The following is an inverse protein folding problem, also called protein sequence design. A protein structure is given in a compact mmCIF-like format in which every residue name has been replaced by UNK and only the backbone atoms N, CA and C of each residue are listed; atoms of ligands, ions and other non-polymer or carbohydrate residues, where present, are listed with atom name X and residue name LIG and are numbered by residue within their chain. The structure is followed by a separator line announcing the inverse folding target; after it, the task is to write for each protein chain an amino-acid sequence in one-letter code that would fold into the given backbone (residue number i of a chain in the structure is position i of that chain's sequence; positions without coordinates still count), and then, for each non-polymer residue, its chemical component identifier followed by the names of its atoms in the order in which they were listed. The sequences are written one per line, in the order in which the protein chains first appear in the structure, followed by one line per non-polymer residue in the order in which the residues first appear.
data_IF_988880740377
#
_entry.id   IF_988880740377
#
_cell.length_a   1.000
_cell.length_b   1.000
_cell.length_c   1.000
_cell.angle_alpha   90.00
_cell.angle_beta   90.00
_cell.angle_gamma   90.00
#
_symmetry.space_group_name_H-M   'P 1'
#
loop_
_entity.id
_entity.type
_entity.pdbx_description
1 polymer ?
#
# COMPACT_ATOMS: atom_id res chain seq x y z
N UNK A 1 -40.13 10.35 21.40
CA UNK A 1 -40.65 9.55 22.37
C UNK A 1 -38.74 8.85 22.66
N UNK A 2 -39.19 7.77 24.59
CA UNK A 2 -37.98 8.23 24.87
C UNK A 2 -37.41 7.23 24.75
N UNK A 3 -36.05 7.22 25.13
CA UNK A 3 -34.48 6.31 25.09
C UNK A 3 -34.61 5.33 26.58
N UNK A 4 -34.68 3.65 26.35
CA UNK A 4 -34.77 3.13 27.20
C UNK A 4 -33.30 3.09 27.66
N UNK A 5 -33.13 2.92 28.93
CA UNK A 5 -32.01 2.81 29.51
C UNK A 5 -31.42 1.26 29.84
N UNK A 6 -30.55 0.33 29.48
CA UNK A 6 -30.23 -0.89 30.17
C UNK A 6 -29.07 -0.88 31.23
N UNK A 7 -29.57 -1.49 32.40
CA UNK A 7 -28.78 -1.91 33.35
C UNK A 7 -27.93 -2.33 33.27
N UNK A 8 -26.67 -2.29 33.89
CA UNK A 8 -25.85 -3.49 34.72
C UNK A 8 -26.17 -4.65 35.34
N UNK A 9 -25.72 -5.58 35.41
CA UNK A 9 -25.02 -6.75 35.87
C UNK A 9 -24.37 -7.45 35.93
N UNK A 10 -23.40 -7.46 37.27
CA UNK A 10 -22.31 -8.16 37.63
C UNK A 10 -22.62 -8.78 38.76
N UNK A 11 -22.35 -10.19 38.83
CA UNK A 11 -21.98 -11.50 39.46
C UNK A 11 -21.40 -12.59 39.02
N UNK A 12 -20.17 -12.77 38.90
CA UNK A 12 -19.57 -13.75 40.01
C UNK A 12 -19.64 -15.50 40.58
N UNK A 13 -19.10 -15.90 40.54
CA UNK A 13 -17.63 -16.21 40.98
C UNK A 13 -17.88 -18.38 40.79
N UNK A 14 -16.15 -18.70 40.41
CA UNK A 14 -16.10 -19.79 40.90
C UNK A 14 -14.56 -20.21 40.22
N UNK A 15 -13.12 -20.43 41.12
CA UNK A 15 -12.16 -21.03 42.26
C UNK A 15 -11.56 -22.04 41.23
N UNK A 16 -10.19 -22.17 41.28
CA UNK A 16 -9.31 -22.85 41.18
C UNK A 16 -9.31 -24.45 41.07
N UNK A 17 -8.37 -25.24 41.14
CA UNK A 17 -6.40 -25.19 41.15
C UNK A 17 -5.29 -25.37 40.25
N UNK A 18 -4.04 -25.03 41.22
CA UNK A 18 -3.30 -25.00 40.33
C UNK A 18 -2.76 -26.89 40.29
N UNK A 19 -2.04 -27.29 39.52
CA UNK A 19 -1.17 -28.10 39.63
C UNK A 19 0.00 -28.20 38.58
N UNK A 20 1.43 -27.70 39.18
CA UNK A 20 2.57 -28.24 38.60
C UNK A 20 3.76 -29.65 37.87
N UNK A 21 4.78 -29.67 37.79
CA UNK A 21 4.90 -30.54 36.46
C UNK A 21 4.94 -31.80 36.39
N UNK A 22 5.29 -32.31 35.64
CA UNK A 22 5.06 -33.86 35.02
C UNK A 22 6.91 -34.63 35.06
N UNK A 23 7.34 -34.75 36.11
CA UNK A 23 8.47 -35.33 35.84
C UNK A 23 7.76 -36.75 35.66
N UNK A 24 8.89 -37.61 34.26
CA UNK A 24 9.15 -39.10 34.36
C UNK A 24 10.54 -39.30 33.24
N UNK A 25 11.18 -39.86 33.38
CA UNK A 25 11.18 -41.05 33.96
C UNK A 25 12.12 -41.97 33.35
N UNK A 26 13.29 -41.98 33.94
CA UNK A 26 14.84 -43.16 33.53
C UNK A 26 14.24 -44.42 33.18
N UNK A 27 14.47 -45.09 31.68
CA UNK A 27 14.52 -46.14 31.65
C UNK A 27 16.50 -46.85 31.57
N UNK A 28 17.05 -47.45 31.81
CA UNK A 28 17.76 -48.33 31.86
C UNK A 28 17.77 -49.53 31.62
N UNK A 29 18.94 -49.69 30.54
CA UNK A 29 19.69 -51.26 30.52
C UNK A 29 20.81 -51.20 29.87
N UNK A 30 21.67 -52.23 30.51
CA UNK A 30 22.60 -52.26 30.40
C UNK A 30 23.97 -52.77 28.96
N UNK A 31 24.70 -52.08 28.71
CA UNK A 31 26.46 -52.57 29.01
C UNK A 31 26.70 -53.48 27.59
N UNK A 32 27.33 -52.80 26.83
CA UNK A 32 28.58 -53.58 26.12
C UNK A 32 29.33 -52.71 25.68
N UNK A 33 30.82 -52.95 25.95
CA UNK A 33 31.97 -52.56 25.69
C UNK A 33 32.35 -51.21 25.73
N UNK A 34 33.65 -50.54 25.81
CA UNK A 34 33.86 -48.94 25.95
C UNK A 34 34.73 -48.38 24.80
N UNK A 35 33.64 -47.40 24.22
CA UNK A 35 34.56 -46.71 23.27
C UNK A 35 35.69 -46.19 23.68
N UNK A 36 37.03 -46.17 23.27
CA UNK A 36 38.18 -44.98 23.60
C UNK A 36 37.49 -43.65 23.88
N UNK A 37 38.40 -42.65 24.51
CA UNK A 37 37.24 -41.04 24.82
C UNK A 37 38.34 -40.50 23.43
N UNK A 38 37.17 -40.43 22.47
CA UNK A 38 38.09 -39.25 21.29
C UNK A 38 37.78 -37.75 22.38
N UNK A 39 38.79 -37.23 21.71
CA UNK A 39 38.84 -35.95 22.25
C UNK A 39 37.87 -34.72 21.43
N UNK A 40 36.45 -34.73 21.89
CA UNK A 40 35.28 -33.85 21.65
C UNK A 40 36.28 -32.52 21.82
N UNK A 41 36.93 -32.09 20.57
CA UNK A 41 37.27 -30.49 20.67
C UNK A 41 35.77 -29.80 20.71
N UNK A 42 35.69 -29.02 21.85
CA UNK A 42 34.93 -28.03 21.81
C UNK A 42 35.03 -27.05 21.08
N UNK A 43 34.09 -27.18 19.85
CA UNK A 43 34.16 -26.01 19.25
C UNK A 43 33.94 -25.12 19.75
N UNK A 44 34.68 -23.73 20.01
CA UNK A 44 34.38 -22.45 21.02
C UNK A 44 33.12 -21.91 20.14
N UNK A 45 32.24 -21.81 21.00
CA UNK A 45 30.88 -21.33 20.07
C UNK A 45 31.72 -20.09 19.81
N UNK A 46 31.55 -19.75 18.18
CA UNK A 46 32.13 -18.46 17.79
C UNK A 46 31.49 -17.51 18.30
N UNK A 47 32.07 -16.06 18.57
CA UNK A 47 31.24 -15.26 19.54
C UNK A 47 30.24 -14.77 18.53
N UNK A 48 29.50 -14.05 18.93
CA UNK A 48 28.12 -13.36 18.37
C UNK A 48 28.45 -11.93 17.72
N UNK A 49 29.89 -11.86 17.98
CA UNK A 49 30.43 -10.65 17.49
C UNK A 49 31.83 -10.87 16.45
N UNK A 50 31.97 -12.71 16.02
CA UNK A 50 33.18 -12.37 15.21
C UNK A 50 33.05 -11.81 13.81
N UNK A 51 32.26 -11.10 13.56
CA UNK A 51 32.88 -10.26 12.03
C UNK A 51 32.82 -8.58 12.50
N UNK A 52 33.51 -8.52 13.82
CA UNK A 52 34.66 -7.37 14.67
C UNK A 52 35.75 -8.22 14.64
N UNK A 53 36.22 -9.41 14.52
CA UNK A 53 37.36 -10.11 14.59
C UNK A 53 37.86 -9.57 13.39
N UNK A 54 39.24 -8.79 13.81
CA UNK A 54 39.82 -8.29 12.54
C UNK A 54 41.67 -8.86 12.94
N UNK A 55 42.26 -9.27 11.36
CA UNK A 55 43.73 -9.69 11.81
C UNK A 55 44.60 -8.62 11.77
N UNK A 56 45.85 -8.38 12.28
CA UNK A 56 46.43 -7.06 12.41
C UNK A 56 46.97 -6.77 11.50
N UNK A 57 46.71 -7.32 10.46
CA UNK A 57 47.43 -6.65 9.26
C UNK A 57 45.83 -5.33 8.86
N UNK A 58 44.87 -6.46 8.74
CA UNK A 58 43.41 -5.31 8.81
C UNK A 58 43.74 -4.12 9.36
N UNK A 59 43.88 -4.11 11.02
CA UNK A 59 43.65 -3.31 11.74
C UNK A 59 44.97 -2.13 11.45
N UNK A 60 46.14 -2.71 11.25
CA UNK A 60 47.17 -1.50 11.06
C UNK A 60 46.70 -0.69 9.55
N UNK A 61 46.50 -1.40 8.29
CA UNK A 61 45.98 -0.74 7.47
C UNK A 61 44.55 0.21 7.51
N UNK A 62 44.17 0.05 8.86
CA UNK A 62 42.83 0.82 8.42
C UNK A 62 42.82 2.48 8.86
N UNK A 63 42.49 3.22 7.71
CA UNK A 63 43.19 4.52 7.47
C UNK A 63 42.24 5.42 8.41
N UNK A 64 41.05 4.85 9.16
CA UNK A 64 40.03 5.77 10.05
C UNK A 64 41.26 5.61 11.34
N UNK A 65 41.94 4.86 11.83
CA UNK A 65 43.00 5.16 13.16
C UNK A 65 44.16 6.21 13.15
N UNK A 66 44.03 6.74 12.01
CA UNK A 66 44.84 7.99 11.45
C UNK A 66 43.99 9.40 11.68
N UNK A 67 42.55 9.08 11.59
CA UNK A 67 41.42 10.62 12.04
C UNK A 67 41.74 11.00 13.56
N UNK A 68 41.57 12.42 12.96
CA UNK A 68 41.75 13.01 14.42
C UNK A 68 41.44 12.61 15.81
N UNK A 69 40.22 12.39 15.67
CA UNK A 69 39.37 11.68 16.35
C UNK A 69 39.60 9.98 17.04
N UNK A 70 39.71 8.95 16.18
CA UNK A 70 40.48 8.04 16.69
C UNK A 70 41.77 7.78 16.81
N UNK A 71 42.47 8.70 16.48
CA UNK A 71 44.09 8.67 16.89
C UNK A 71 44.36 8.98 18.52
N UNK A 72 43.13 9.35 19.28
CA UNK A 72 43.16 9.44 20.84
C UNK A 72 43.48 8.28 21.36
N UNK A 73 43.04 7.99 22.61
CA UNK A 73 43.16 7.02 23.31
C UNK A 73 41.74 6.46 23.55
N UNK A 74 41.82 4.98 23.79
CA UNK A 74 40.60 4.47 24.04
C UNK A 74 39.37 5.37 24.87
N UNK A 75 40.46 5.37 25.93
CA UNK A 75 39.14 6.19 27.24
C UNK A 75 39.04 7.69 26.72
N UNK A 76 39.78 8.06 25.85
CA UNK A 76 39.14 10.09 25.78
C UNK A 76 38.42 9.81 24.47
N UNK A 77 38.30 8.54 23.74
CA UNK A 77 37.37 8.28 22.92
C UNK A 77 35.61 7.82 23.43
N UNK A 78 35.68 7.22 24.26
CA UNK A 78 35.10 7.00 25.04
C UNK A 78 34.35 7.98 26.05
N UNK A 79 35.14 8.85 26.80
CA UNK A 79 34.84 9.69 26.97
C UNK A 79 34.15 10.70 26.28
N UNK A 80 34.31 10.88 25.41
CA UNK A 80 33.67 12.23 24.43
C UNK A 80 32.64 11.31 24.20
N UNK A 81 32.07 9.96 23.67
CA UNK A 81 30.99 9.15 23.34
C UNK A 81 30.05 9.46 24.34
N UNK A 82 30.41 9.49 25.58
CA UNK A 82 29.63 9.69 26.74
C UNK A 82 28.76 10.92 26.74
N UNK A 83 29.51 12.06 26.21
CA UNK A 83 28.91 13.38 25.99
C UNK A 83 27.95 13.36 24.60
N UNK A 84 28.01 12.29 23.95
CA UNK A 84 26.85 12.58 22.89
C UNK A 84 26.03 11.72 23.14
N UNK A 85 24.50 12.58 22.91
CA UNK A 85 22.95 11.67 22.88
C UNK A 85 23.30 10.02 22.06
N UNK A 86 22.43 9.61 23.00
CA UNK A 86 22.38 7.91 22.46
C UNK A 86 22.47 7.21 21.13
N UNK A 87 21.52 8.01 20.27
CA UNK A 87 21.30 8.04 18.73
C UNK A 87 22.82 8.22 18.22
N UNK A 88 23.43 9.41 18.55
CA UNK A 88 24.57 9.89 17.88
C UNK A 88 25.74 9.12 18.24
N UNK A 89 25.53 8.37 19.55
CA UNK A 89 26.55 7.61 20.38
C UNK A 89 27.17 6.19 19.51
N UNK A 90 25.17 5.75 19.07
CA UNK A 90 24.88 4.39 18.41
C UNK A 90 25.67 5.13 16.52
N UNK A 91 25.41 6.15 16.08
CA UNK A 91 25.86 6.44 14.48
C UNK A 91 27.50 6.63 14.64
N UNK A 92 28.25 7.65 15.54
CA UNK A 92 29.74 7.11 15.89
C UNK A 92 30.15 5.69 15.98
N UNK A 93 29.57 4.57 16.79
CA UNK A 93 30.02 3.15 16.58
C UNK A 93 29.43 2.67 15.43
N UNK A 94 28.99 3.07 14.16
CA UNK A 94 28.21 2.51 13.26
C UNK A 94 28.96 3.49 11.85
N UNK A 95 30.00 3.94 12.65
CA UNK A 95 30.76 5.08 11.30
C UNK A 95 31.76 4.21 10.63
N UNK A 96 32.69 3.16 11.01
CA UNK A 96 33.50 2.73 11.22
C UNK A 96 33.75 1.67 11.70
N UNK A 97 34.27 0.42 10.98
CA UNK A 97 34.65 -0.65 11.61
C UNK A 97 35.70 -0.26 13.11
N UNK A 98 36.91 0.78 12.92
CA UNK A 98 37.65 1.02 14.56
C UNK A 98 36.96 1.63 15.49
N UNK A 99 35.90 2.79 15.16
CA UNK A 99 34.77 3.36 15.72
C UNK A 99 34.02 2.63 17.13
N UNK A 100 33.52 1.55 16.18
CA UNK A 100 32.71 0.25 16.59
C UNK A 100 33.55 -0.56 17.89
N UNK A 101 35.14 -0.77 17.50
CA UNK A 101 35.99 -2.12 18.14
C UNK A 101 36.58 -0.61 19.21
N UNK A 102 36.62 0.46 19.48
CA UNK A 102 36.91 1.05 20.37
C UNK A 102 35.94 1.38 21.21
N UNK A 103 34.48 1.88 21.12
CA UNK A 103 33.16 2.14 21.66
C UNK A 103 32.42 0.92 22.04
N UNK A 104 32.59 -0.30 21.46
CA UNK A 104 31.74 -1.71 21.95
C UNK A 104 30.23 -1.14 21.55
N UNK A 105 29.72 -2.18 21.78
CA UNK A 105 28.09 -2.39 21.12
C UNK A 105 27.06 -1.64 22.34
N UNK A 106 27.96 -1.43 23.57
CA UNK A 106 26.97 -0.59 24.46
C UNK A 106 25.84 0.28 24.39
N UNK A 107 26.26 1.20 23.80
CA UNK A 107 25.53 1.83 23.16
C UNK A 107 23.91 1.47 22.29
N UNK A 108 24.13 -0.19 21.76
CA UNK A 108 23.06 -0.27 20.99
C UNK A 108 22.09 -1.54 21.99
N UNK A 109 22.65 -2.20 23.03
CA UNK A 109 22.10 -2.28 24.08
C UNK A 109 21.32 -1.45 24.83
N UNK A 110 21.31 -0.22 24.62
CA UNK A 110 20.85 0.60 25.44
C UNK A 110 20.03 1.56 24.65
N UNK A 111 19.85 1.40 23.22
CA UNK A 111 18.96 2.26 22.30
C UNK A 111 18.10 1.22 22.55
N UNK A 112 18.73 -0.54 22.24
CA UNK A 112 17.22 -1.68 22.10
C UNK A 112 16.59 -1.85 23.21
N UNK A 113 17.19 -1.34 24.76
CA UNK A 113 16.53 -1.12 25.86
C UNK A 113 15.22 0.25 25.79
N UNK A 114 15.69 1.68 25.14
CA UNK A 114 15.26 2.74 25.84
C UNK A 114 14.07 2.66 24.37
N UNK A 115 14.78 2.34 23.38
CA UNK A 115 14.29 2.90 21.88
C UNK A 115 12.85 2.29 20.88
N UNK A 116 12.89 0.77 21.66
CA UNK A 116 11.66 -0.14 21.37
C UNK A 116 10.76 -0.22 22.21
N UNK A 117 10.41 0.39 23.08
CA UNK A 117 9.62 0.47 24.25
C UNK A 117 8.36 1.02 23.25
N UNK A 118 7.49 0.46 22.46
CA UNK A 118 5.99 0.95 22.30
C UNK A 118 5.70 2.09 23.58
N UNK A 119 5.63 3.59 23.01
CA UNK A 119 4.95 4.04 23.32
C UNK A 119 4.03 5.14 22.36
N UNK A 120 2.94 4.75 22.86
CA UNK A 120 1.72 6.14 22.53
C UNK A 120 1.65 7.04 21.92
N UNK A 121 1.07 7.92 21.31
CA UNK A 121 0.67 8.85 20.68
C UNK A 121 0.81 10.57 20.77
N UNK A 122 1.43 10.43 22.32
CA UNK A 122 1.49 11.77 22.93
C UNK A 122 3.16 11.97 23.66
N UNK A 123 4.27 11.09 23.02
CA UNK A 123 5.60 11.36 23.50
C UNK A 123 5.91 11.01 22.33
N UNK A 124 6.83 11.93 21.49
CA UNK A 124 8.01 11.35 20.68
C UNK A 124 9.02 11.05 21.31
N UNK A 125 9.35 9.59 20.74
CA UNK A 125 10.25 8.64 21.19
C UNK A 125 12.09 9.34 21.22
N UNK A 126 12.79 9.35 22.17
CA UNK A 126 13.97 10.06 21.55
C UNK A 126 14.92 8.99 20.33
N UNK A 127 14.17 7.87 19.83
CA UNK A 127 14.67 7.31 18.89
C UNK A 127 14.05 7.91 17.46
N UNK A 128 13.38 8.97 17.36
CA UNK A 128 13.29 9.73 16.17
C UNK A 128 14.74 10.15 15.18
N UNK A 129 15.43 11.01 15.81
CA UNK A 129 16.17 11.41 15.61
C UNK A 129 17.96 10.35 15.20
N UNK A 130 17.20 8.85 15.81
CA UNK A 130 18.48 7.89 15.07
C UNK A 130 18.45 7.14 13.26
N UNK A 131 16.68 7.25 12.70
CA UNK A 131 16.80 6.98 12.04
C UNK A 131 16.95 8.25 10.86
N UNK A 132 16.35 9.00 11.47
CA UNK A 132 17.03 10.38 10.54
C UNK A 132 18.60 10.73 10.65
N UNK A 133 19.26 10.26 11.71
CA UNK A 133 21.03 10.86 11.59
C UNK A 133 21.04 9.48 10.38
N UNK A 134 20.99 8.03 10.35
CA UNK A 134 21.05 7.05 9.42
C UNK A 134 20.52 7.24 8.10
N UNK A 135 19.51 8.14 7.52
CA UNK A 135 19.10 8.72 6.41
C UNK A 135 20.24 9.55 5.64
N UNK A 136 21.15 10.53 6.56
CA UNK A 136 22.42 11.01 6.06
C UNK A 136 23.06 10.16 5.47
N UNK A 137 23.69 8.77 6.03
CA UNK A 137 24.62 7.96 5.14
C UNK A 137 23.72 7.21 4.25
N UNK A 138 22.41 6.94 3.38
CA UNK A 138 22.11 6.06 2.47
C UNK A 138 21.29 6.75 1.90
N UNK A 139 21.03 8.06 1.86
CA UNK A 139 19.73 8.86 1.13
C UNK A 139 19.62 8.93 -0.19
N UNK A 140 20.84 8.30 -0.56
CA UNK A 140 20.44 7.69 -2.34
C UNK A 140 19.51 6.51 -2.33
N UNK A 141 19.48 5.63 -1.16
CA UNK A 141 18.65 4.29 -1.16
C UNK A 141 17.73 4.49 -0.44
N UNK A 142 17.72 5.18 0.45
CA UNK A 142 16.51 5.38 1.61
C UNK A 142 15.96 6.58 1.98
N UNK A 143 15.37 7.06 2.51
CA UNK A 143 14.23 7.91 2.90
C UNK A 143 13.98 7.69 4.09
N UNK A 144 13.58 8.78 5.00
CA UNK A 144 13.22 8.63 6.58
C UNK A 144 11.53 9.26 6.19
N UNK A 145 10.71 8.39 7.06
CA UNK A 145 9.09 8.81 7.18
C UNK A 145 9.17 8.87 8.11
N UNK A 146 8.30 10.05 7.98
CA UNK A 146 7.81 10.84 9.25
C UNK A 146 6.62 10.21 9.94
N UNK A 147 6.16 9.53 9.40
CA UNK A 147 4.75 9.06 9.82
C UNK A 147 5.01 7.82 10.69
N UNK A 148 5.72 6.63 10.28
CA UNK A 148 6.40 5.19 10.98
C UNK A 148 7.72 5.66 11.53
N UNK A 149 8.38 6.78 11.62
CA UNK A 149 9.94 6.85 12.25
C UNK A 149 10.59 5.90 11.84
N UNK A 150 10.83 5.71 10.59
CA UNK A 150 12.02 4.42 9.96
C UNK A 150 12.22 5.14 8.56
N UNK A 151 12.95 4.14 8.04
CA UNK A 151 13.96 4.44 6.56
C UNK A 151 13.02 3.37 5.56
N UNK A 152 12.53 3.73 4.86
CA UNK A 152 12.52 2.66 3.59
C UNK A 152 13.09 3.38 1.97
N UNK A 153 12.96 1.88 1.31
CA UNK A 153 13.45 2.72 0.07
C UNK A 153 12.43 3.83 -0.72
N UNK A 154 13.01 5.16 -1.41
CA UNK A 154 12.01 5.90 -1.79
C UNK A 154 10.79 5.85 -2.23
N UNK A 155 10.07 6.57 -2.74
CA UNK A 155 8.85 6.23 -3.36
C UNK A 155 8.72 6.13 -4.40
N UNK A 156 8.90 5.02 -5.49
CA UNK A 156 8.97 4.61 -6.70
C UNK A 156 8.04 5.38 -7.31
N UNK A 157 8.30 5.49 -9.02
CA UNK A 157 6.64 6.31 -9.85
C UNK A 157 5.54 4.93 -9.59
N UNK A 158 4.34 5.49 -9.79
CA UNK A 158 3.12 4.17 -9.73
C UNK A 158 3.56 3.01 -10.85
N UNK A 159 3.95 3.25 -11.50
CA UNK A 159 4.53 1.77 -12.48
C UNK A 159 5.36 0.92 -11.82
N UNK A 160 6.55 1.25 -10.79
CA UNK A 160 7.29 0.46 -10.27
C UNK A 160 6.94 0.78 -8.63
N UNK A 161 6.28 0.83 -8.30
CA UNK A 161 5.67 1.39 -6.77
C UNK A 161 4.98 -0.16 -6.26
N UNK A 162 5.36 -0.81 -5.15
CA UNK A 162 5.15 -2.32 -4.60
C UNK A 162 4.70 -1.66 -3.25
N UNK A 163 3.29 -2.04 -2.86
CA UNK A 163 3.07 -1.92 -1.39
C UNK A 163 3.53 -3.10 -0.61
N UNK A 164 4.04 -2.72 0.30
CA UNK A 164 4.92 -4.16 1.11
C UNK A 164 3.86 -4.11 2.28
N UNK A 165 4.45 -5.40 3.65
CA UNK A 165 3.62 -5.13 4.60
C UNK A 165 4.00 -3.54 5.78
N UNK A 166 5.18 -3.19 5.27
CA UNK A 166 5.97 -2.63 5.80
C UNK A 166 5.37 -0.86 5.80
N UNK A 167 5.26 -0.44 4.45
CA UNK A 167 4.70 0.92 3.31
C UNK A 167 3.67 0.72 3.45
N UNK A 168 2.47 -0.37 3.59
CA UNK A 168 0.99 -0.24 3.91
C UNK A 168 0.36 0.45 5.25
N UNK A 169 1.64 -0.09 6.37
CA UNK A 169 1.15 0.74 7.48
C UNK A 169 1.61 2.35 7.37
N UNK A 170 2.62 2.69 6.33
CA UNK A 170 2.96 4.36 6.64
C UNK A 170 2.29 5.23 5.53
N UNK A 171 1.46 4.60 4.56
CA UNK A 171 0.85 5.12 3.34
C UNK A 171 -0.42 5.22 4.75
N UNK A 172 -1.05 4.54 5.83
CA UNK A 172 -2.08 4.65 6.47
C UNK A 172 -3.50 4.74 5.89
N UNK A 173 -3.89 6.26 6.05
CA UNK A 173 -5.36 6.78 5.10
C UNK A 173 -5.26 7.15 3.89
N UNK A 174 -4.16 7.18 3.71
CA UNK A 174 -3.62 7.47 2.49
C UNK A 174 -3.60 6.85 1.17
N UNK A 175 -4.02 5.47 1.25
CA UNK A 175 -3.98 4.23 0.79
C UNK A 175 -3.82 4.60 -0.76
N UNK A 176 -3.13 3.55 -1.42
CA UNK A 176 -2.67 3.32 -2.61
C UNK A 176 -4.32 3.14 -3.67
N UNK A 177 -4.32 3.84 -4.59
CA UNK A 177 -5.11 2.75 -6.22
C UNK A 177 -4.92 1.64 -6.20
N UNK A 178 -5.17 0.64 -5.08
CA UNK A 178 -4.86 -0.89 -4.91
C UNK A 178 -6.11 -2.04 -6.25
N UNK A 179 -6.94 -1.23 -6.89
CA UNK A 179 -7.87 -1.78 -7.40
C UNK A 179 -7.50 -1.76 -9.03
N UNK A 180 -6.81 -1.66 -9.38
CA UNK A 180 -5.83 -1.25 -10.84
C UNK A 180 -5.22 -2.91 -10.92
N UNK A 181 -5.00 -3.40 -12.43
CA UNK A 181 -4.66 -4.58 -12.65
C UNK A 181 -3.15 -4.61 -12.26
N UNK A 182 -2.91 -5.93 -11.67
CA UNK A 182 -0.98 -6.33 -10.88
C UNK A 182 -0.83 -7.82 -11.21
N UNK A 183 0.22 -8.19 -10.88
CA UNK A 183 0.48 -9.07 -10.76
C UNK A 183 1.41 -9.32 -9.69
N UNK A 184 2.15 -10.32 -9.40
CA UNK A 184 3.28 -10.64 -8.64
C UNK A 184 4.48 -9.59 -8.82
N UNK A 185 4.94 -9.35 -9.86
CA UNK A 185 6.34 -8.39 -9.97
C UNK A 185 5.98 -7.01 -10.35
N UNK A 186 4.42 -6.81 -11.60
CA UNK A 186 4.10 -5.41 -12.34
C UNK A 186 2.60 -5.70 -11.63
N UNK A 187 2.59 -3.96 -12.21
CA UNK A 187 1.30 -3.36 -11.41
C UNK A 187 1.30 -1.42 -11.58
N UNK A 188 0.42 -0.80 -11.44
CA UNK A 188 0.23 0.28 -11.66
C UNK A 188 -0.22 0.59 -10.29
N UNK A 189 0.26 1.49 -9.47
CA UNK A 189 0.16 1.44 -7.82
C UNK A 189 -0.01 3.23 -7.47
N UNK A 190 -0.89 4.02 -7.97
CA UNK A 190 -0.60 5.51 -7.69
C UNK A 190 -1.25 5.63 -6.30
N UNK A 191 -0.04 6.91 -5.84
CA UNK A 191 -0.18 7.16 -4.53
C UNK A 191 -0.21 8.42 -4.25
N UNK A 192 -1.26 9.25 -3.11
CA UNK A 192 -1.18 10.31 -2.70
C UNK A 192 -0.08 11.34 -3.42
N UNK A 193 1.14 11.24 -2.65
CA UNK A 193 2.25 11.92 -3.14
C UNK A 193 2.84 12.32 -4.36
N UNK A 194 2.61 10.95 -5.41
CA UNK A 194 2.54 11.34 -6.97
C UNK A 194 1.33 11.58 -7.53
N UNK A 195 0.39 11.88 -7.01
CA UNK A 195 -0.91 13.21 -7.04
C UNK A 195 -0.06 14.48 -7.04
N UNK A 196 0.13 14.79 -5.20
CA UNK A 196 1.16 15.68 -5.13
C UNK A 196 2.36 16.60 -6.30
N UNK A 197 3.26 15.45 -6.30
CA UNK A 197 4.39 15.97 -7.25
C UNK A 197 4.04 15.92 -8.97
N UNK A 198 3.15 15.70 -9.32
CA UNK A 198 2.09 15.81 -10.40
C UNK A 198 1.37 17.31 -10.52
N UNK A 199 1.13 17.44 -9.56
CA UNK A 199 0.28 19.18 -9.03
C UNK A 199 1.47 19.64 -8.80
N UNK A 200 2.69 20.03 -8.61
CA UNK A 200 3.45 20.67 -8.09
C UNK A 200 4.28 20.96 -9.24
N UNK A 201 4.46 20.00 -10.26
CA UNK A 201 5.29 19.86 -11.61
C UNK A 201 4.37 20.62 -12.76
N UNK A 202 3.04 20.59 -12.77
CA UNK A 202 2.19 20.86 -13.60
C UNK A 202 1.69 22.14 -13.40
N UNK A 203 2.19 22.85 -11.94
CA UNK A 203 1.51 24.06 -11.55
C UNK A 203 1.42 25.33 -12.73
N UNK A 204 1.94 25.62 -13.35
CA UNK A 204 2.12 26.28 -14.26
C UNK A 204 0.59 26.29 -15.13
N UNK A 205 -0.06 25.09 -15.55
CA UNK A 205 -1.37 24.50 -16.13
C UNK A 205 -2.72 24.95 -15.07
N UNK A 206 -2.53 25.36 -13.66
CA UNK A 206 -3.59 24.69 -13.01
C UNK A 206 -4.74 25.88 -13.04
N UNK A 207 -5.15 27.02 -13.91
CA UNK A 207 -5.63 27.86 -13.99
C UNK A 207 -6.86 27.36 -15.35
N UNK A 208 -7.87 28.11 -15.16
CA UNK A 208 -9.27 27.00 -15.70
C UNK A 208 -8.84 28.22 -16.95
N UNK A 209 -9.47 26.82 -18.22
CA UNK A 209 -9.11 27.09 -19.48
C UNK A 209 -7.32 26.68 -19.98
N UNK A 210 -6.94 26.21 -19.54
CA UNK A 210 -5.41 26.26 -19.64
C UNK A 210 -5.06 24.48 -19.49
N UNK A 211 -4.48 24.36 -20.70
CA UNK A 211 -4.53 22.77 -20.75
C UNK A 211 -3.22 22.42 -21.09
N UNK A 212 -2.21 21.02 -20.11
CA UNK A 212 -0.87 21.24 -19.56
C UNK A 212 -0.46 19.72 -20.83
N UNK A 213 0.58 19.78 -20.95
CA UNK A 213 1.49 18.21 -21.35
C UNK A 213 1.03 16.86 -20.92
N UNK A 214 1.37 16.21 -21.49
CA UNK A 214 1.40 15.04 -20.27
C UNK A 214 2.39 14.78 -19.38
N UNK A 215 1.81 14.35 -18.19
CA UNK A 215 2.65 13.81 -17.11
C UNK A 215 3.62 12.78 -17.05
N UNK A 216 4.76 12.63 -17.36
CA UNK A 216 5.14 11.40 -17.18
C UNK A 216 5.42 10.49 -16.14
N UNK A 217 5.45 11.46 -14.97
CA UNK A 217 5.00 10.35 -13.35
C UNK A 217 4.21 9.44 -13.75
N UNK A 218 3.02 10.28 -13.95
CA UNK A 218 1.76 9.33 -14.37
C UNK A 218 1.37 8.69 -15.15
N UNK A 219 2.25 8.34 -15.58
CA UNK A 219 2.66 7.24 -17.28
C UNK A 219 2.94 6.07 -17.20
N UNK A 220 2.25 5.14 -17.41
CA UNK A 220 2.34 3.65 -17.75
C UNK A 220 1.42 2.85 -17.82
N UNK A 221 1.88 1.48 -18.67
CA UNK A 221 1.49 0.53 -19.49
C UNK A 221 1.57 -0.99 -18.78
N UNK A 222 0.71 -1.23 -18.84
CA UNK A 222 0.51 -3.07 -18.25
C UNK A 222 -0.11 -3.84 -19.10
N UNK A 223 0.10 -5.56 -19.30
CA UNK A 223 -0.27 -6.12 -20.13
C UNK A 223 -0.36 -7.51 -19.02
N UNK A 224 -1.42 -8.04 -18.55
CA UNK A 224 -2.03 -9.38 -18.46
C UNK A 224 -2.23 -10.59 -19.21
N UNK A 225 -1.75 -11.38 -19.57
CA UNK A 225 -2.17 -12.33 -20.47
C UNK A 225 -2.53 -13.64 -19.98
N UNK A 226 -4.01 -13.77 -20.52
CA UNK A 226 -4.93 -14.57 -20.11
C UNK A 226 -5.36 -15.88 -20.95
N UNK A 227 -5.78 -17.01 -20.53
CA UNK A 227 -6.18 -17.86 -21.75
C UNK A 227 -7.09 -17.22 -23.13
N UNK A 228 -6.63 -16.94 -23.89
CA UNK A 228 -7.62 -16.72 -25.02
C UNK A 228 -8.01 -14.92 -24.53
N UNK A 229 -7.63 -14.11 -23.91
CA UNK A 229 -7.53 -13.00 -23.77
C UNK A 229 -6.47 -11.95 -23.05
N UNK A 230 -6.11 -10.88 -23.92
CA UNK A 230 -5.14 -10.13 -23.30
C UNK A 230 -5.51 -8.79 -22.42
N UNK A 231 -5.14 -8.75 -21.68
CA UNK A 231 -5.71 -7.58 -20.93
C UNK A 231 -4.55 -6.50 -20.89
N UNK A 232 -5.10 -5.76 -21.70
CA UNK A 232 -3.70 -4.41 -21.17
C UNK A 232 -4.38 -3.28 -20.64
N UNK A 233 -3.32 -2.32 -19.63
CA UNK A 233 -4.24 -0.93 -19.26
C UNK A 233 -3.14 -0.08 -19.50
N UNK A 234 -3.37 1.02 -19.80
CA UNK A 234 -2.42 2.03 -20.36
C UNK A 234 -2.95 3.33 -19.23
N UNK A 235 -2.00 4.04 -18.95
CA UNK A 235 -2.22 5.60 -18.00
C UNK A 235 -1.86 6.62 -18.57
N UNK A 236 -2.05 7.59 -18.46
CA UNK A 236 -1.56 9.19 -18.77
C UNK A 236 -2.05 10.08 -17.75
N UNK A 237 -1.18 10.73 -17.22
CA UNK A 237 -1.58 12.07 -16.64
C UNK A 237 -1.83 13.26 -17.22
N UNK A 238 -2.71 14.70 -17.42
CA UNK A 238 -2.40 15.61 -17.71
C UNK A 238 -3.10 16.81 -17.08
N UNK A 239 -2.86 17.93 -17.26
CA UNK A 239 -3.94 19.32 -17.24
C UNK A 239 -5.17 19.92 -18.19
N UNK A 240 -6.50 19.47 -17.68
CA UNK A 240 -7.54 19.70 -18.67
C UNK A 240 -8.38 20.43 -17.97
N UNK A 241 -8.49 22.06 -18.54
CA UNK A 241 -9.50 23.19 -17.81
C UNK A 241 -8.47 23.69 -16.60
N UNK A 242 -7.56 23.66 -16.01
CA UNK A 242 -6.86 23.46 -15.07
C UNK A 242 -6.96 21.94 -14.12
N UNK A 243 -7.66 21.66 -14.34
CA UNK A 243 -7.45 19.94 -13.08
C UNK A 243 -6.45 19.01 -13.51
N UNK A 244 -6.40 18.30 -12.43
CA UNK A 244 -5.25 17.29 -12.69
C UNK A 244 -6.01 16.16 -13.51
N UNK A 245 -6.28 15.53 -14.17
CA UNK A 245 -6.86 14.52 -15.33
C UNK A 245 -5.93 13.32 -14.87
N UNK A 246 -6.29 12.11 -14.41
CA UNK A 246 -6.19 11.06 -14.67
C UNK A 246 -6.18 9.88 -15.39
N UNK A 247 -6.08 9.77 -16.51
CA UNK A 247 -6.63 8.90 -17.80
C UNK A 247 -5.82 7.25 -17.48
N UNK A 248 -7.22 6.45 -17.29
CA UNK A 248 -6.62 4.69 -17.51
C UNK A 248 -7.65 4.31 -18.51
N UNK A 249 -6.72 3.79 -19.52
CA UNK A 249 -7.49 2.77 -20.84
C UNK A 249 -7.16 1.53 -20.50
N UNK A 250 -8.36 0.56 -20.05
CA UNK A 250 -8.19 -1.17 -19.87
C UNK A 250 -8.82 -1.52 -21.32
N UNK A 251 -7.73 -1.79 -22.15
CA UNK A 251 -8.02 -2.45 -23.30
C UNK A 251 -8.12 -4.12 -23.21
N UNK A 252 -9.24 -4.82 -23.45
CA UNK A 252 -9.47 -6.52 -23.57
C UNK A 252 -9.34 -6.68 -25.05
N UNK A 253 -8.51 -7.93 -25.21
CA UNK A 253 -8.36 -8.24 -26.59
C UNK A 253 -8.28 -9.92 -26.54
N UNK A 254 -9.41 -10.37 -27.60
CA UNK A 254 -9.75 -11.89 -27.86
C UNK A 254 -8.62 -12.13 -28.71
N UNK A 255 -7.92 -13.49 -28.45
CA UNK A 255 -7.60 -14.20 -29.90
C UNK A 255 -8.12 -14.87 -30.27
N UNK A 256 -9.72 -15.39 -29.30
CA UNK A 256 -10.56 -16.05 -30.49
C UNK A 256 -10.99 -15.68 -31.62
N UNK A 257 -10.96 -16.60 -32.83
CA UNK A 257 -11.85 -16.11 -33.88
C UNK A 257 -12.97 -15.15 -33.69
N UNK A 258 -13.74 -15.76 -32.31
CA UNK A 258 -15.36 -15.51 -32.31
C UNK A 258 -15.20 -13.78 -31.46
N UNK A 259 -16.47 -13.10 -31.59
CA UNK A 259 -16.42 -11.50 -31.00
C UNK A 259 -16.03 -11.82 -29.25
N UNK A 260 -15.51 -11.03 -28.50
CA UNK A 260 -15.55 -10.68 -27.23
C UNK A 260 -16.81 -10.82 -26.69
N UNK A 261 -16.79 -11.61 -25.42
CA UNK A 261 -18.37 -12.38 -24.73
C UNK A 261 -17.97 -11.51 -23.39
N UNK A 262 -19.38 -11.22 -22.78
CA UNK A 262 -19.48 -10.47 -21.81
C UNK A 262 -18.53 -11.60 -20.70
N UNK A 263 -18.60 -13.37 -21.08
CA UNK A 263 -18.16 -14.40 -20.10
C UNK A 263 -16.67 -14.13 -20.25
N UNK A 264 -16.39 -13.55 -20.87
CA UNK A 264 -15.00 -13.18 -20.92
C UNK A 264 -14.05 -11.70 -20.43
N UNK A 265 -14.91 -11.13 -19.76
CA UNK A 265 -14.50 -9.75 -18.93
C UNK A 265 -15.24 -9.97 -17.60
N UNK A 266 -16.30 -10.54 -17.63
CA UNK A 266 -17.05 -10.09 -15.71
C UNK A 266 -16.28 -10.69 -14.86
N UNK A 267 -15.72 -12.14 -15.11
CA UNK A 267 -15.06 -12.87 -14.12
C UNK A 267 -13.41 -12.30 -14.02
N UNK A 268 -13.05 -11.18 -14.41
CA UNK A 268 -11.93 -10.35 -13.91
C UNK A 268 -11.99 -9.58 -12.80
N UNK A 269 -13.17 -9.15 -11.96
CA UNK A 269 -12.76 -8.38 -11.06
C UNK A 269 -12.58 -7.06 -11.98
N UNK A 270 -12.79 -6.67 -13.08
CA UNK A 270 -12.61 -5.25 -13.17
C UNK A 270 -13.10 -3.94 -12.57
N UNK A 271 -11.92 -3.29 -11.89
CA UNK A 271 -12.88 -2.18 -11.03
C UNK A 271 -11.62 -0.82 -11.79
N UNK A 272 -12.97 0.37 -11.86
CA UNK A 272 -12.04 1.04 -12.40
C UNK A 272 -12.39 2.68 -11.39
N UNK A 273 -13.19 2.31 -9.93
CA UNK A 273 -12.94 2.91 -9.10
C UNK A 273 -13.49 2.49 -8.03
N UNK A 274 -13.53 2.53 -6.47
CA UNK A 274 -13.97 2.02 -5.44
C UNK A 274 -15.17 1.90 -5.59
N UNK A 275 -16.41 2.08 -6.57
CA UNK A 275 -17.31 2.24 -6.34
C UNK A 275 -18.08 1.55 -8.08
N UNK A 276 -17.40 1.56 -8.76
CA UNK A 276 -17.81 0.35 -10.04
C UNK A 276 -17.04 -0.39 -10.69
N UNK A 277 -17.24 -1.16 -10.18
CA UNK A 277 -16.78 -2.96 -10.52
C UNK A 277 -17.45 -4.00 -10.79
N UNK A 278 -16.97 -5.07 -11.66
CA UNK A 278 -17.58 -6.04 -12.10
C UNK A 278 -18.06 -7.09 -10.87
N UNK A 279 -17.30 -6.67 -9.96
CA UNK A 279 -17.44 -7.95 -9.15
C UNK A 279 -19.12 -8.08 -8.46
N UNK A 280 -19.56 -9.55 -8.21
CA UNK A 280 -20.55 -10.02 -7.65
C UNK A 280 -20.43 -10.85 -6.04
N UNK A 281 -19.36 -10.65 -5.76
CA UNK A 281 -19.16 -11.30 -4.43
C UNK A 281 -19.29 -10.45 -3.81
N UNK A 282 -20.30 -11.14 -2.35
CA UNK A 282 -20.23 -10.89 -0.84
C UNK A 282 -19.46 -9.94 -0.14
N UNK A 283 -19.48 -8.46 0.60
CA UNK A 283 -18.75 -8.15 1.22
C UNK A 283 -18.40 -8.89 2.60
N UNK A 284 -17.13 -8.84 3.11
CA UNK A 284 -16.84 -9.13 4.47
C UNK A 284 -17.62 -8.29 5.36
N UNK A 285 -17.95 -9.29 6.30
CA UNK A 285 -18.76 -9.03 7.33
C UNK A 285 -17.91 -7.93 8.35
N UNK A 286 -18.61 -6.71 8.21
CA UNK A 286 -17.98 -5.51 9.28
C UNK A 286 -18.88 -4.84 10.37
N UNK A 287 -17.96 -4.23 10.81
CA UNK A 287 -19.06 -3.14 11.88
C UNK A 287 -20.32 -2.46 11.27
N UNK A 288 -19.57 -2.14 10.06
CA UNK A 288 -20.43 -1.69 8.89
C UNK A 288 -21.48 -1.93 8.04
N UNK A 289 -20.97 -3.12 7.85
CA UNK A 289 -21.73 -4.57 6.59
C UNK A 289 -22.30 -5.09 7.55
N UNK A 290 -23.38 -4.87 8.10
CA UNK A 290 -23.94 -5.84 9.17
C UNK A 290 -25.05 -6.61 7.78
N UNK A 291 -25.65 -6.62 6.87
CA UNK A 291 -26.62 -6.81 6.27
C UNK A 291 -26.00 -7.27 4.99
N UNK A 292 -26.83 -7.99 4.20
CA UNK A 292 -26.18 -8.26 2.20
C UNK A 292 -26.18 -7.16 1.82
N UNK A 293 -25.23 -6.66 1.55
CA UNK A 293 -24.64 -5.32 0.32
C UNK A 293 -24.50 -5.95 -1.16
N UNK A 294 -25.22 -5.53 -1.83
CA UNK A 294 -24.52 -5.96 -3.29
C UNK A 294 -24.21 -4.54 -3.46
N UNK A 295 -23.16 -5.04 -4.81
CA UNK A 295 -22.60 -3.77 -5.66
C UNK A 295 -23.67 -3.05 -6.56
N UNK A 296 -23.44 -1.95 -7.17
CA UNK A 296 -24.21 -1.64 -7.71
C UNK A 296 -23.91 -1.96 -9.31
N UNK A 297 -25.22 -1.62 -10.23
CA UNK A 297 -24.91 -2.07 -11.12
C UNK A 297 -24.62 -1.64 -13.06
N UNK A 298 -24.54 -0.34 -12.70
CA UNK A 298 -23.97 0.69 -13.47
C UNK A 298 -22.88 0.17 -14.65
N UNK A 299 -21.57 -0.02 -13.94
CA UNK A 299 -20.66 -0.51 -14.75
C UNK A 299 -20.79 -1.64 -15.39
N UNK A 300 -21.42 -2.95 -15.15
CA UNK A 300 -21.82 -4.36 -15.65
C UNK A 300 -21.99 -4.14 -16.86
N UNK A 301 -23.71 -2.89 -16.42
CA UNK A 301 -24.32 -2.68 -17.54
C UNK A 301 -23.94 -1.86 -18.44
N UNK A 302 -23.06 -1.13 -18.23
CA UNK A 302 -22.54 -0.45 -19.33
C UNK A 302 -21.44 -1.18 -20.47
N UNK A 303 -20.35 -2.37 -19.67
CA UNK A 303 -19.84 -3.34 -20.35
C UNK A 303 -20.98 -4.26 -22.03
N UNK A 304 -21.66 -4.46 -20.94
CA UNK A 304 -23.21 -5.32 -21.60
C UNK A 304 -23.92 -4.67 -22.58
N UNK A 305 -24.14 -3.25 -22.33
CA UNK A 305 -24.66 -2.45 -23.73
C UNK A 305 -23.47 -2.20 -24.73
N UNK A 306 -22.45 -2.20 -24.33
CA UNK A 306 -21.23 -2.14 -25.52
C UNK A 306 -20.95 -3.58 -26.07
N UNK A 307 -21.13 -4.41 -25.22
CA UNK A 307 -20.95 -5.79 -26.18
C UNK A 307 -21.82 -6.00 -27.01
N UNK A 308 -21.89 -6.61 -28.63
CA UNK A 308 -23.01 -7.25 -29.52
C UNK A 308 -23.86 -8.20 -28.86
N UNK A 309 -25.02 -7.78 -29.08
CA UNK A 309 -27.01 -8.31 -28.08
C UNK A 309 -26.83 -9.87 -28.56
N UNK A 310 -25.72 -10.53 -29.27
CA UNK A 310 -25.57 -11.73 -29.19
C UNK A 310 -24.85 -12.62 -28.41
N UNK A 311 -23.66 -11.70 -27.83
CA UNK A 311 -22.99 -12.21 -26.91
C UNK A 311 -23.24 -11.84 -25.69
N UNK A 312 -24.53 -11.26 -24.80
CA UNK A 312 -24.87 -10.54 -24.03
C UNK A 312 -25.85 -12.69 -23.32
N UNK A 313 -25.08 -12.77 -22.84
CA UNK A 313 -25.82 -13.81 -21.77
C UNK A 313 -26.88 -13.24 -20.92
N UNK A 314 -27.79 -13.27 -20.05
CA UNK A 314 -28.52 -12.44 -19.10
C UNK A 314 -27.89 -12.59 -18.17
N UNK A 315 -27.27 -11.45 -17.93
CA UNK A 315 -26.39 -10.78 -16.41
C UNK A 315 -27.53 -11.29 -15.10
N UNK A 316 -27.21 -12.07 -14.34
CA UNK A 316 -28.02 -12.42 -13.55
C UNK A 316 -28.42 -10.96 -12.58
N UNK A 317 -29.70 -10.19 -12.78
CA UNK A 317 -30.31 -9.37 -12.06
C UNK A 317 -30.40 -9.26 -10.68
N UNK A 318 -30.18 -10.39 -9.90
CA UNK A 318 -29.94 -10.83 -8.54
C UNK A 318 -29.02 -10.67 -7.70
N UNK A 319 -27.76 -10.67 -8.31
CA UNK A 319 -26.10 -9.98 -8.27
C UNK A 319 -25.89 -9.00 -7.78
N UNK A 320 -26.72 -7.84 -8.11
CA UNK A 320 -27.10 -6.12 -7.86
C UNK A 320 -27.84 -5.40 -7.00
N UNK A 321 -27.37 -4.43 -6.51
CA UNK A 321 -28.62 -3.84 -6.23
C UNK A 321 -29.34 -3.30 -6.71
N UNK A 322 -30.63 -2.56 -6.96
CA UNK A 322 -31.30 -1.86 -7.68
C UNK A 322 -30.67 -0.36 -7.76
N UNK A 323 -29.84 0.14 -8.85
CA UNK A 323 -30.00 1.39 -9.59
C UNK A 323 -30.80 2.34 -8.95
N UNK A 324 -29.87 3.60 -8.11
CA UNK A 324 -30.23 4.86 -8.08
C UNK A 324 -30.63 5.57 -9.38
N UNK A 325 -31.73 6.46 -9.07
CA UNK A 325 -32.36 7.04 -10.03
C UNK A 325 -31.08 8.06 -11.12
N UNK A 326 -30.03 8.31 -10.46
CA UNK A 326 -29.01 8.77 -11.26
C UNK A 326 -28.25 7.63 -12.10
N UNK A 327 -27.98 6.15 -11.68
CA UNK A 327 -27.62 5.30 -12.57
C UNK A 327 -28.84 4.90 -13.31
N UNK A 328 -29.96 5.11 -12.77
CA UNK A 328 -31.11 4.05 -13.80
C UNK A 328 -31.05 5.18 -15.04
N UNK A 329 -31.08 6.77 -14.84
CA UNK A 329 -31.07 7.64 -15.86
C UNK A 329 -30.22 7.49 -17.21
N UNK A 330 -29.23 7.19 -16.89
CA UNK A 330 -27.75 6.52 -17.33
C UNK A 330 -27.87 4.99 -17.94
N UNK A 331 -28.37 4.26 -17.54
CA UNK A 331 -28.62 3.23 -18.25
C UNK A 331 -30.09 2.99 -19.22
N UNK A 332 -30.69 3.88 -18.97
CA UNK A 332 -32.00 4.20 -19.63
C UNK A 332 -31.64 5.05 -21.04
N UNK A 333 -30.56 5.73 -20.89
CA UNK A 333 -29.96 6.60 -22.09
C UNK A 333 -29.36 5.73 -23.05
N UNK A 334 -28.36 4.57 -21.70
CA UNK A 334 -27.75 4.07 -23.30
C UNK A 334 -28.28 3.03 -23.68
N UNK A 335 -29.43 2.63 -23.19
CA UNK A 335 -30.33 1.81 -23.78
C UNK A 335 -30.85 2.45 -24.58
N UNK A 336 -31.02 3.38 -24.79
CA UNK A 336 -31.43 4.44 -26.00
C UNK A 336 -30.48 4.23 -26.88
N UNK A 337 -29.35 3.75 -27.39
CA UNK A 337 -28.76 3.96 -27.89
C UNK A 337 -27.55 5.30 -28.25
N UNK A 338 -27.89 6.15 -26.78
CA UNK A 338 -27.05 7.41 -26.93
C UNK A 338 -25.54 6.74 -26.75
N UNK A 339 -24.49 7.84 -27.07
CA UNK A 339 -23.24 7.84 -26.57
C UNK A 339 -22.60 8.38 -25.57
N UNK A 340 -23.18 7.45 -24.51
CA UNK A 340 -23.20 8.54 -23.22
C UNK A 340 -20.93 8.12 -22.36
N UNK A 341 -21.53 9.41 -21.85
CA UNK A 341 -20.39 9.25 -20.75
C UNK A 341 -20.97 9.35 -19.67
N UNK A 342 -20.77 7.50 -18.95
CA UNK A 342 -21.20 7.34 -17.50
C UNK A 342 -20.42 8.56 -16.51
N UNK A 343 -21.15 8.55 -14.93
CA UNK A 343 -20.62 9.29 -14.09
C UNK A 343 -20.54 8.61 -12.91
N UNK A 344 -19.44 8.32 -11.82
CA UNK A 344 -19.79 7.80 -10.93
C UNK A 344 -20.24 8.77 -9.60
N UNK A 345 -21.70 8.50 -8.77
CA UNK A 345 -22.24 9.53 -7.99
C UNK A 345 -21.41 9.45 -6.34
N UNK A 346 -20.41 8.95 -6.60
CA UNK A 346 -19.26 8.85 -5.27
C UNK A 346 -18.29 9.26 -5.15
N UNK A 347 -17.79 9.30 -6.19
CA UNK A 347 -16.13 9.80 -6.82
C UNK A 347 -16.33 10.73 -8.02
N UNK A 348 -15.00 11.68 -8.37
CA UNK A 348 -15.21 12.62 -9.45
C UNK A 348 -14.56 11.77 -10.77
N UNK A 349 -14.96 10.43 -11.30
CA UNK A 349 -14.76 9.49 -11.95
C UNK A 349 -15.65 10.00 -12.84
N UNK A 350 -15.41 10.42 -14.60
CA UNK A 350 -16.29 9.92 -15.44
C UNK A 350 -15.72 8.42 -16.80
N UNK A 351 -16.74 7.74 -16.96
CA UNK A 351 -15.96 6.19 -17.62
C UNK A 351 -16.49 5.62 -19.29
N UNK A 352 -16.25 5.68 -20.43
CA UNK A 352 -16.84 5.35 -21.20
C UNK A 352 -16.35 4.01 -21.82
N UNK A 353 -17.38 3.04 -22.57
CA UNK A 353 -16.92 1.84 -22.95
C UNK A 353 -17.30 1.80 -24.58
N UNK A 354 -16.16 1.24 -25.24
CA UNK A 354 -16.36 1.19 -26.53
C UNK A 354 -15.54 -0.04 -27.34
N UNK A 355 -16.53 -0.92 -28.12
CA UNK A 355 -16.08 -1.95 -28.63
C UNK A 355 -15.45 -1.34 -29.96
N UNK A 356 -14.73 -2.13 -30.36
CA UNK A 356 -14.09 -2.11 -31.56
C UNK A 356 -14.81 -2.72 -32.42
N UNK A 357 -14.86 -2.18 -34.26
CA UNK A 357 -15.60 -2.67 -35.40
C UNK A 357 -15.66 -4.12 -35.19
N UNK A 358 -14.39 -4.92 -35.11
CA UNK A 358 -14.11 -6.22 -35.64
C UNK A 358 -15.18 -7.26 -33.86
N UNK A 359 -15.14 -6.49 -32.76
CA UNK A 359 -15.74 -6.80 -31.96
C UNK A 359 -14.95 -7.56 -30.83
N UNK A 360 -13.65 -7.82 -30.94
CA UNK A 360 -12.53 -8.43 -30.62
C UNK A 360 -11.97 -7.78 -29.90
N UNK A 361 -12.12 -6.39 -29.67
CA UNK A 361 -11.60 -5.56 -28.62
C UNK A 361 -11.88 -4.25 -27.70
N UNK A 362 -12.62 -4.43 -26.18
CA UNK A 362 -12.97 -3.64 -25.54
C UNK A 362 -12.01 -2.95 -25.11
N UNK A 363 -12.26 -1.49 -24.97
CA UNK A 363 -11.68 -0.12 -24.46
C UNK A 363 -12.62 0.21 -23.47
N UNK A 364 -12.22 0.08 -21.62
CA UNK A 364 -12.90 1.22 -20.98
C UNK A 364 -12.19 2.02 -20.71
N UNK A 365 -12.46 3.68 -21.20
CA UNK A 365 -11.80 4.65 -20.93
C UNK A 365 -11.99 5.10 -19.39
N UNK A 366 -11.37 5.47 -18.64
CA UNK A 366 -11.91 6.20 -16.88
C UNK A 366 -10.71 7.65 -17.34
N UNK A 367 -11.80 8.79 -16.48
CA UNK A 367 -10.86 9.94 -15.87
C UNK A 367 -11.33 10.17 -14.65
N UNK A 368 -10.07 10.06 -13.77
CA UNK A 368 -10.32 10.73 -12.40
C UNK A 368 -9.84 12.22 -12.32
N UNK A 369 -10.67 12.92 -11.95
CA UNK A 369 -10.41 14.44 -11.54
C UNK A 369 -9.93 14.61 -9.91
N UNK A 370 -8.97 15.21 -10.05
CA UNK A 370 -8.10 15.18 -8.60
C UNK A 370 -8.54 16.74 -7.90
N UNK A 371 -8.58 18.00 -9.27
CA UNK A 371 -8.84 18.91 -9.09
C UNK A 371 -8.09 20.04 -9.21
N UNK A 372 -8.00 21.38 -9.27
CA UNK A 372 -6.87 21.75 -9.30
C UNK A 372 -5.86 22.66 -8.55
N UNK A 373 -6.04 22.26 -7.38
CA UNK A 373 -5.32 22.40 -6.06
C UNK A 373 -5.27 21.15 -4.86
N UNK A 374 -4.15 21.37 -4.06
CA UNK A 374 -3.89 20.50 -3.41
C UNK A 374 -5.37 20.24 -2.33
N UNK A 375 -5.88 20.73 -1.89
CA UNK A 375 -7.34 21.11 -1.33
C UNK A 375 -7.92 20.66 -1.73
N UNK A 376 -8.54 20.20 -3.03
CA UNK A 376 -9.20 19.35 -3.94
C UNK A 376 -8.69 18.00 -4.28
N UNK A 377 -7.24 18.03 -4.22
CA UNK A 377 -6.61 16.40 -4.37
C UNK A 377 -6.84 15.69 -2.69
N UNK A 378 -6.74 16.18 -2.18
CA UNK A 378 -6.30 15.89 -0.65
C UNK A 378 -8.05 15.51 -0.57
N UNK A 379 -9.26 16.27 -0.76
CA UNK A 379 -10.59 15.68 -0.20
C UNK A 379 -11.37 14.75 -1.58
N UNK A 380 -10.65 14.63 -2.96
CA UNK A 380 -11.20 14.00 -3.37
C UNK A 380 -10.40 12.74 -3.56
N UNK A 381 -9.04 12.31 -3.24
CA UNK A 381 -8.21 11.30 -2.82
C UNK A 381 -8.97 10.18 -2.02
N UNK A 382 -9.45 10.92 -1.10
CA UNK A 382 -11.02 9.64 -0.08
C UNK A 382 -11.80 9.31 -0.74
N UNK A 383 -12.00 9.56 -2.14
CA UNK A 383 -13.36 9.14 -2.50
C UNK A 383 -12.49 8.22 -3.74
N UNK A 384 -11.02 8.26 -4.28
CA UNK A 384 -10.53 7.14 -5.08
C UNK A 384 -9.71 6.02 -4.45
N UNK A 385 -9.48 6.08 -3.08
CA UNK A 385 -9.26 4.47 -2.50
C UNK A 385 -9.92 3.96 -1.90
N UNK A 386 -9.62 2.27 -1.60
CA UNK A 386 -10.38 1.52 -1.26
C UNK A 386 -10.20 1.68 -0.09
N UNK A 387 -11.03 1.95 1.16
CA UNK A 387 -10.52 2.36 2.82
C UNK A 387 -11.00 1.35 3.46
N UNK A 388 -10.19 0.15 3.94
CA UNK A 388 -10.08 -1.21 4.37
C UNK A 388 -9.11 -1.45 5.42
N UNK A 389 -9.68 -1.33 6.54
CA UNK A 389 -8.43 -1.98 7.94
C UNK A 389 -9.26 -1.23 9.27
N UNK A 390 -8.67 -1.73 10.17
CA UNK A 390 -9.02 -1.91 11.83
C UNK A 390 -8.92 -0.59 12.32
N UNK A 391 -7.77 0.33 11.88
CA UNK A 391 -7.15 1.66 12.46
C UNK A 391 -7.84 3.11 11.21
N UNK A 392 -8.97 2.65 10.46
CA UNK A 392 -9.76 3.59 9.58
C UNK A 392 -9.98 4.38 10.96
N UNK A 393 -10.33 6.07 10.40
CA UNK A 393 -10.67 7.10 11.14
C UNK A 393 -12.50 6.93 11.28
N UNK A 394 -13.22 7.50 11.93
CA UNK A 394 -14.73 7.37 11.95
C UNK A 394 -15.37 7.78 10.59
N UNK A 395 -13.99 8.42 9.54
CA UNK A 395 -15.02 8.38 8.67
C UNK A 395 -15.33 7.21 7.44
N UNK A 396 -16.35 7.13 7.26
CA UNK A 396 -17.13 5.94 6.27
C UNK A 396 -15.60 5.12 5.58
N UNK A 397 -15.98 3.85 5.36
CA UNK A 397 -15.79 3.36 4.74
C UNK A 397 -16.11 3.51 3.02
N UNK A 398 -15.11 3.70 1.84
CA UNK A 398 -15.45 3.58 0.76
C UNK A 398 -14.70 2.28 -0.23
N UNK A 399 -16.10 2.18 -0.58
CA UNK A 399 -15.67 1.11 -1.48
C UNK A 399 -17.44 0.35 -2.51
N UNK A 400 -17.47 -0.50 -3.18
CA UNK A 400 -18.32 -1.26 -3.85
C UNK A 400 -19.60 -1.36 -3.29
N UNK A 401 -19.52 -1.60 -1.95
CA UNK A 401 -20.24 -1.96 -1.17
C UNK A 401 -21.24 -0.97 -0.28
N UNK A 402 -20.54 0.11 0.01
CA UNK A 402 -20.70 1.27 1.11
C UNK A 402 -19.84 2.84 0.50
N UNK A 403 -20.89 3.18 0.20
CA UNK A 403 -19.86 4.50 -0.37
C UNK A 403 -21.14 5.80 -0.10
N UNK A 404 -21.00 6.71 0.22
CA UNK A 404 -22.02 8.09 0.31
C UNK A 404 -21.61 8.37 -1.34
N UNK A 405 -23.05 8.56 -1.77
CA UNK A 405 -22.87 9.72 -2.35
C UNK A 405 -23.07 11.03 -2.46
N UNK A 406 -22.32 11.75 -3.22
CA UNK A 406 -21.72 13.27 -3.31
C UNK A 406 -21.88 13.86 -4.78
N UNK A 407 -21.80 15.02 -4.46
CA UNK A 407 -21.77 16.15 -5.44
C UNK A 407 -20.38 16.44 -6.05
N UNK A 408 -20.29 16.53 -7.22
CA UNK A 408 -18.70 17.05 -7.49
C UNK A 408 -19.08 17.77 -8.95
N UNK A 409 -18.48 18.83 -8.96
CA UNK A 409 -18.29 19.63 -10.44
C UNK A 409 -18.25 19.18 -11.88
N UNK A 410 -19.06 18.98 -12.37
CA UNK A 410 -18.69 18.48 -14.15
C UNK A 410 -17.28 18.73 -14.28
N UNK A 411 -16.68 17.98 -15.07
CA UNK A 411 -15.44 18.47 -15.31
C UNK A 411 -14.67 17.98 -17.24
N UNK A 412 -14.19 18.89 -17.96
CA UNK A 412 -13.47 18.58 -19.55
C UNK A 412 -12.27 17.37 -18.76
N UNK A 413 -12.46 16.11 -19.76
CA UNK A 413 -11.78 15.29 -19.91
C UNK A 413 -10.76 14.59 -21.30
N UNK A 414 -11.03 15.55 -22.09
CA UNK A 414 -10.07 15.43 -23.43
C UNK A 414 -10.21 17.28 -23.56
#
# INVERSE_FOLDING_TARGET
MPKAVRKSTRSSTRSHPVKEPINRGRRRRESTQPPTPKPTHRVKKRSILSFLDRSSEEIEADCNRKTRILSLSAELVKRINSYLPLDSAVCFSLTCKEALRVLGPGSWMQLKKYGWQVQSWNNPPPAESFPQLLSRDCRDILSFCDICFTLHPPIKPPRSHRVTRLTKKCLGQWAVIDYLPSDAEHGYFPLYSHIEEAMSSSSAFASKGTFGEPIDLLSGDFTISKPNLTWSMSSAGSRIDGNLILKHIHTFRTSKAKPLQASDILPLEVRICPHQSTTTSLPERSRYIKTKELNGPLFTHAILSALPTRTTKSSNSSCFAKPSPSEQQQMDAASAGENILFTCRSCPTKFQIRTSRDTKQLNITTWHNFGRDFLHAAKYWKCFVRREGEFLGRDKRNDEWWSSSKTFPDFRHE
#
